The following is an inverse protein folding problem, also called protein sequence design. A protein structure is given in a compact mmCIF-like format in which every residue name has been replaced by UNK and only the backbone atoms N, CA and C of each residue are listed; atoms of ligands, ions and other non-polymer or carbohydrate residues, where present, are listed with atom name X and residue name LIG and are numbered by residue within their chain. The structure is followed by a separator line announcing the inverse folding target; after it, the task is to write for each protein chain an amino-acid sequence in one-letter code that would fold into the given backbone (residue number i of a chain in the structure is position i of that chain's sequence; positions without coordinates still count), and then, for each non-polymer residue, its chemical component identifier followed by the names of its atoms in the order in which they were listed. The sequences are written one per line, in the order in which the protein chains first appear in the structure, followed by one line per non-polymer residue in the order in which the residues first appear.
data_IF_295200616698
#
_entry.id   IF_295200616698
#
_cell.length_a   1.000
_cell.length_b   1.000
_cell.length_c   1.000
_cell.angle_alpha   90.00
_cell.angle_beta   90.00
_cell.angle_gamma   90.00
#
_symmetry.space_group_name_H-M   'P 1'
#
loop_
_entity.id
_entity.type
_entity.pdbx_description
1 polymer ?
#
# COMPACT_ATOMS: atom_id res chain seq x y z
N UNK A 1 -11.54 10.31 3.06
CA UNK A 1 -9.60 9.60 3.74
C UNK A 1 -8.79 9.17 2.65
N UNK A 2 -7.44 9.31 2.71
CA UNK A 2 -6.48 8.49 1.37
C UNK A 2 -6.39 7.63 2.19
N UNK A 3 -6.91 6.90 2.85
CA UNK A 3 -6.97 5.17 3.38
C UNK A 3 -8.15 5.18 3.01
N UNK A 4 -8.59 3.84 2.15
CA UNK A 4 -9.67 3.11 2.12
C UNK A 4 -10.19 2.58 3.47
N UNK A 5 -11.41 2.75 3.45
CA UNK A 5 -12.34 1.59 4.38
C UNK A 5 -12.29 0.24 4.55
N UNK A 6 -13.05 -0.68 5.18
CA UNK A 6 -13.22 -1.87 4.85
C UNK A 6 -14.26 -1.96 3.51
N UNK A 7 -15.30 -1.45 4.04
CA UNK A 7 -16.07 -1.67 2.22
C UNK A 7 -15.49 -1.27 1.20
N UNK A 8 -14.39 0.06 1.10
CA UNK A 8 -13.94 0.58 0.18
C UNK A 8 -13.07 -0.34 -0.43
N UNK A 9 -12.19 -0.96 0.27
CA UNK A 9 -11.55 -2.46 0.05
C UNK A 9 -11.76 -3.59 -0.38
N UNK A 10 -13.03 -3.31 0.16
CA UNK A 10 -13.98 -4.74 -0.89
C UNK A 10 -14.31 -4.22 -1.97
N UNK A 11 -14.93 -3.22 -2.17
CA UNK A 11 -15.06 -2.91 -3.78
C UNK A 11 -14.09 -2.64 -4.56
N UNK A 12 -12.56 -2.34 -4.02
CA UNK A 12 -11.47 -2.45 -4.91
C UNK A 12 -11.85 -3.71 -5.64
N UNK A 13 -11.41 -4.89 -4.66
CA UNK A 13 -11.60 -5.83 -5.05
C UNK A 13 -12.31 -6.25 -5.98
N UNK A 14 -13.19 -6.00 -6.02
CA UNK A 14 -14.11 -6.68 -6.57
C UNK A 14 -14.15 -6.44 -8.17
N UNK A 15 -13.86 -4.85 -7.86
CA UNK A 15 -13.25 -4.06 -9.35
C UNK A 15 -12.22 -4.93 -9.99
N UNK A 16 -11.06 -4.77 -9.68
CA UNK A 16 -10.15 -5.36 -9.84
C UNK A 16 -10.77 -6.49 -11.00
N UNK A 17 -11.15 -7.72 -9.85
CA UNK A 17 -11.44 -9.19 -10.36
C UNK A 17 -12.51 -8.81 -11.87
N UNK A 18 -12.90 -7.77 -12.06
CA UNK A 18 -14.44 -7.46 -13.01
C UNK A 18 -13.15 -6.67 -14.04
N UNK A 19 -12.38 -6.32 -13.59
CA UNK A 19 -11.89 -5.57 -14.80
C UNK A 19 -10.57 -6.52 -15.53
N UNK A 20 -10.03 -7.60 -14.94
CA UNK A 20 -9.05 -8.00 -15.23
C UNK A 20 -7.53 -7.34 -14.80
N UNK A 21 -7.82 -6.86 -13.57
CA UNK A 21 -6.48 -5.84 -13.05
C UNK A 21 -6.35 -6.62 -12.23
N UNK A 22 -4.86 -5.99 -11.19
CA UNK A 22 -4.30 -6.52 -9.78
C UNK A 22 -3.94 -5.08 -9.40
N UNK A 23 -4.47 -4.65 -7.98
CA UNK A 23 -3.77 -3.37 -7.40
C UNK A 23 -1.98 -4.30 -6.74
N UNK A 24 -0.99 -3.26 -7.44
CA UNK A 24 -0.27 -3.82 -6.15
C UNK A 24 0.17 -2.96 -4.89
N UNK A 25 0.32 -4.75 -4.43
CA UNK A 25 0.73 -4.69 -2.82
C UNK A 25 2.68 -4.13 -2.44
N UNK A 26 2.96 -3.38 -1.96
CA UNK A 26 4.43 -2.63 -1.57
C UNK A 26 4.91 -2.88 0.03
N UNK A 27 5.56 -3.61 0.31
CA UNK A 27 5.72 -3.22 1.40
C UNK A 27 6.94 -2.37 1.95
N UNK A 28 6.76 -2.03 3.04
CA UNK A 28 7.56 -0.42 2.76
C UNK A 28 8.41 -1.11 4.73
N UNK A 29 9.35 0.06 5.06
CA UNK A 29 10.24 -0.54 6.38
C UNK A 29 10.49 0.86 6.72
N UNK A 30 9.89 2.25 5.82
CA UNK A 30 10.26 3.52 6.05
C UNK A 30 10.09 4.42 5.86
N UNK A 31 10.15 6.09 5.97
CA UNK A 31 9.00 6.88 5.62
C UNK A 31 9.63 7.40 4.31
N UNK A 32 10.91 6.79 3.64
CA UNK A 32 11.60 7.13 2.53
C UNK A 32 11.09 6.30 1.46
N UNK A 33 10.31 4.71 2.07
CA UNK A 33 9.80 3.76 1.00
C UNK A 33 8.26 4.43 0.99
N UNK A 34 7.90 4.47 1.98
CA UNK A 34 6.62 4.74 1.65
C UNK A 34 5.42 5.91 0.93
N UNK A 35 6.66 7.23 1.39
CA UNK A 35 7.00 8.33 -0.07
C UNK A 35 7.04 7.56 -1.56
N UNK A 36 7.90 6.87 -1.55
CA UNK A 36 8.05 6.17 -2.81
C UNK A 36 6.83 5.51 -3.38
N UNK A 37 6.18 4.45 -2.51
CA UNK A 37 4.95 4.00 -3.24
C UNK A 37 4.00 4.87 -3.43
N UNK A 38 3.59 5.65 -2.46
CA UNK A 38 2.85 6.96 -2.77
C UNK A 38 3.04 8.21 -4.31
N UNK A 39 3.71 8.30 -4.41
CA UNK A 39 4.54 8.78 -5.21
C UNK A 39 4.61 7.70 -6.99
N UNK A 40 4.57 7.03 -6.49
CA UNK A 40 3.91 5.66 -7.42
C UNK A 40 3.02 5.79 -8.14
N UNK A 41 2.08 5.50 -7.08
CA UNK A 41 0.80 5.29 -7.18
C UNK A 41 0.38 6.69 -7.65
N UNK A 42 0.46 7.80 -7.14
CA UNK A 42 -0.06 9.53 -7.66
C UNK A 42 0.53 9.56 -9.30
N UNK A 43 1.96 8.94 -9.59
CA UNK A 43 2.03 9.08 -10.90
C UNK A 43 1.36 8.07 -11.85
N UNK A 44 1.03 6.86 -11.49
CA UNK A 44 0.21 6.11 -12.63
C UNK A 44 -1.19 5.74 -12.83
N UNK A 45 -1.80 6.91 -11.58
CA UNK A 45 -2.85 6.96 -11.49
C UNK A 45 -3.82 5.94 -10.91
N UNK A 46 -3.25 5.38 -9.83
CA UNK A 46 -3.38 3.79 -9.77
C UNK A 46 -3.55 4.15 -8.31
N UNK A 47 -4.56 3.13 -7.39
CA UNK A 47 -4.73 2.82 -6.07
C UNK A 47 -3.63 1.78 -5.87
N UNK A 48 -3.25 1.20 -4.53
CA UNK A 48 -2.40 0.41 -4.08
C UNK A 48 -2.88 0.32 -2.56
N UNK A 49 -2.01 -1.09 -2.41
CA UNK A 49 -1.85 -1.14 -1.27
C UNK A 49 -0.57 -0.93 -0.52
N UNK A 50 -0.61 -0.35 0.70
CA UNK A 50 0.57 -0.23 1.54
C UNK A 50 1.02 -1.33 2.66
N UNK A 51 1.86 -2.16 2.26
CA UNK A 51 2.11 -3.71 3.88
C UNK A 51 2.97 -3.11 4.65
N UNK A 52 2.76 -3.99 5.31
CA UNK A 52 4.43 -3.67 6.36
C UNK A 52 4.20 -5.32 6.61
N UNK A 53 5.93 -6.27 6.50
CA UNK A 53 6.02 -7.63 7.19
C UNK A 53 6.51 -7.27 8.50
N UNK A 54 6.45 -8.36 9.53
CA UNK A 54 6.54 -8.21 10.63
C UNK A 54 8.04 -7.78 11.00
N UNK A 55 8.99 -8.00 9.83
CA UNK A 55 10.31 -7.24 9.94
C UNK A 55 10.34 -6.11 9.59
N UNK A 56 9.80 -5.61 8.81
CA UNK A 56 9.25 -4.55 7.85
C UNK A 56 8.94 -3.29 9.25
N UNK A 57 7.90 -4.03 9.84
CA UNK A 57 7.03 -3.42 11.43
C UNK A 57 8.17 -2.82 11.86
N UNK A 58 8.82 -3.94 12.55
CA UNK A 58 9.99 -3.93 13.54
C UNK A 58 11.52 -2.51 13.32
N UNK A 59 11.69 -2.59 12.14
CA UNK A 59 12.29 -1.99 11.26
C UNK A 59 11.95 -0.42 11.65
N UNK A 60 10.71 -0.11 11.09
CA UNK A 60 9.83 1.15 11.18
C UNK A 60 9.52 1.66 12.35
N UNK A 61 9.43 0.90 13.37
CA UNK A 61 8.94 0.95 14.70
C UNK A 61 10.26 1.68 15.81
N UNK A 62 11.60 1.63 15.10
CA UNK A 62 12.96 2.02 15.63
C UNK A 62 13.43 1.16 15.33
N UNK A 63 15.04 0.90 15.17
CA UNK A 63 16.12 -0.08 15.79
C UNK A 63 16.35 0.08 17.04
N UNK A 64 16.99 -0.70 17.56
CA UNK A 64 17.46 -1.05 18.78
C UNK A 64 18.61 -0.81 18.91
N UNK A 65 19.13 0.45 18.31
CA UNK A 65 20.42 0.67 18.19
C UNK A 65 21.18 1.91 19.49
#
# INVERSE_FOLDING_TARGET
MPIATPTQYAAMLDAAQAGDYAYPAVNVTSITTINAALKAFADTKSDGIIQFSTGGGQFASGLNV
#
